data_IF_287435965234
#
_entry.id   IF_287435965234
#
_cell.length_a   1.000
_cell.length_b   1.000
_cell.length_c   1.000
_cell.angle_alpha   90.00
_cell.angle_beta   90.00
_cell.angle_gamma   90.00
#
_symmetry.space_group_name_H-M   'P 1'
#
loop_
_entity.id
_entity.type
_entity.pdbx_description
1 polymer ?
#
# COMPACT_ATOMS: atom_id res chain seq x y z
N UNK A 1 21.18 26.20 -6.00
CA UNK A 1 19.51 26.50 -6.85
C UNK A 1 19.17 25.03 -7.13
N UNK A 2 18.14 25.21 -7.14
CA UNK A 2 17.01 23.81 -7.40
C UNK A 2 16.94 23.75 -9.02
N UNK A 3 17.29 22.82 -9.06
CA UNK A 3 17.48 22.15 -10.38
C UNK A 3 16.25 22.58 -11.23
N UNK A 4 16.67 23.07 -12.38
CA UNK A 4 15.42 24.10 -12.66
C UNK A 4 14.46 23.32 -14.03
N UNK A 5 14.55 21.57 -13.77
CA UNK A 5 13.99 20.80 -14.40
C UNK A 5 12.77 20.68 -13.46
N UNK A 6 12.91 20.40 -12.10
CA UNK A 6 12.00 20.08 -11.09
C UNK A 6 11.03 21.23 -11.29
N UNK A 7 9.70 21.12 -11.04
CA UNK A 7 8.86 21.92 -10.93
C UNK A 7 7.76 21.20 -9.05
N UNK A 8 7.75 22.09 -9.00
CA UNK A 8 7.00 21.66 -7.52
C UNK A 8 5.70 22.76 -6.92
N UNK A 9 4.60 22.22 -6.52
CA UNK A 9 3.35 22.97 -5.93
C UNK A 9 3.61 22.64 -4.90
N UNK A 10 3.67 23.82 -3.80
CA UNK A 10 4.10 23.40 -2.10
C UNK A 10 3.36 24.25 -1.65
N UNK A 11 2.41 23.94 -0.15
CA UNK A 11 1.72 25.56 0.46
C UNK A 11 2.64 25.59 1.39
N UNK A 12 2.33 26.35 2.32
CA UNK A 12 3.28 26.90 3.85
C UNK A 12 3.53 25.66 4.92
N UNK A 13 1.95 24.96 4.53
CA UNK A 13 2.08 23.84 6.02
C UNK A 13 2.87 22.51 5.51
N UNK A 14 3.37 22.25 4.63
CA UNK A 14 4.26 21.46 3.58
C UNK A 14 4.07 20.52 3.08
N UNK A 15 2.41 20.38 2.93
CA UNK A 15 2.07 19.57 1.63
C UNK A 15 2.74 20.09 -0.01
N UNK A 16 3.28 19.09 -0.92
CA UNK A 16 3.86 19.08 -1.69
C UNK A 16 3.50 18.59 -2.84
N UNK A 17 3.18 18.70 -4.15
CA UNK A 17 3.36 17.83 -5.47
C UNK A 17 4.53 18.46 -6.48
N UNK A 18 5.83 17.33 -6.96
CA UNK A 18 6.66 17.71 -7.08
C UNK A 18 6.84 16.83 -8.72
N UNK A 19 7.19 17.45 -9.94
CA UNK A 19 7.79 16.93 -10.68
C UNK A 19 9.15 16.99 -11.11
N UNK A 20 9.67 15.98 -11.27
CA UNK A 20 11.47 16.10 -11.41
C UNK A 20 11.69 14.68 -12.70
N UNK A 21 13.37 14.74 -13.03
CA UNK A 21 13.99 13.77 -13.76
C UNK A 21 13.50 12.30 -13.45
N UNK A 22 13.45 12.16 -11.62
CA UNK A 22 13.27 11.06 -11.12
C UNK A 22 11.85 10.48 -10.93
N UNK A 23 10.80 11.58 -11.62
CA UNK A 23 9.41 11.12 -11.45
C UNK A 23 8.70 11.96 -10.84
N UNK A 24 7.47 11.82 -10.56
CA UNK A 24 6.42 12.11 -9.67
C UNK A 24 6.76 12.22 -8.42
N UNK A 25 6.15 12.88 -7.54
CA UNK A 25 5.89 12.71 -6.00
C UNK A 25 4.88 13.95 -5.39
N UNK A 26 3.83 12.44 -4.66
CA UNK A 26 2.85 13.81 -4.04
C UNK A 26 3.15 13.36 -2.51
N UNK A 27 3.81 14.12 -1.52
CA UNK A 27 3.87 14.05 0.01
C UNK A 27 2.90 15.22 0.73
N UNK A 28 2.99 14.64 2.09
CA UNK A 28 2.71 16.09 3.34
C UNK A 28 3.64 16.27 4.15
N UNK A 29 3.51 17.15 4.35
CA UNK A 29 4.69 17.73 5.76
C UNK A 29 5.49 16.43 6.22
N UNK A 30 6.87 16.57 6.35
CA UNK A 30 7.48 15.80 7.10
C UNK A 30 7.42 14.45 6.62
N UNK A 31 7.19 13.85 5.39
CA UNK A 31 6.96 12.69 5.03
C UNK A 31 6.15 11.62 5.45
N UNK A 32 5.15 11.91 6.23
CA UNK A 32 4.17 11.17 6.86
C UNK A 32 3.07 10.14 6.19
N UNK A 33 2.88 10.71 4.59
CA UNK A 33 2.49 10.37 3.97
C UNK A 33 2.88 10.52 2.28
N UNK A 34 3.08 9.56 1.37
CA UNK A 34 4.10 9.87 0.05
C UNK A 34 3.93 8.69 -0.77
N UNK A 35 3.37 9.66 -2.42
CA UNK A 35 2.93 8.56 -3.33
C UNK A 35 4.41 8.73 -4.09
N UNK A 36 4.97 7.69 -4.99
CA UNK A 36 6.20 7.89 -5.55
C UNK A 36 5.64 7.43 -6.79
N UNK A 37 5.84 7.94 -8.31
CA UNK A 37 5.75 7.26 -9.63
C UNK A 37 6.79 7.79 -10.22
N UNK A 38 7.78 6.64 -10.31
CA UNK A 38 9.34 6.70 -10.78
C UNK A 38 10.00 6.31 -12.09
N UNK A 39 10.58 7.09 -12.80
CA UNK A 39 11.10 7.27 -13.73
C UNK A 39 10.89 5.41 -14.31
N UNK A 40 11.61 4.76 -13.14
CA UNK A 40 12.10 3.29 -13.80
C UNK A 40 10.83 2.29 -13.75
N UNK A 41 9.42 2.74 -13.83
CA UNK A 41 8.18 2.20 -13.75
C UNK A 41 7.92 1.31 -12.02
N UNK A 42 8.68 2.19 -11.19
CA UNK A 42 8.79 1.44 -9.92
C UNK A 42 7.56 2.73 -9.30
N UNK A 43 6.27 2.10 -8.64
CA UNK A 43 5.15 3.15 -8.01
C UNK A 43 5.35 2.45 -6.85
N UNK A 44 5.53 3.74 -5.33
CA UNK A 44 5.69 3.36 -4.04
C UNK A 44 4.56 4.31 -3.56
N UNK A 45 4.42 3.17 -2.10
CA UNK A 45 3.16 4.14 -1.45
C UNK A 45 3.25 3.87 -0.31
N UNK A 46 3.43 5.27 0.63
CA UNK A 46 4.14 5.24 1.74
C UNK A 46 3.22 5.83 3.37
N UNK A 47 2.51 5.50 3.60
CA UNK A 47 2.09 6.04 4.78
C UNK A 47 2.51 5.27 6.42
N UNK A 48 2.47 6.81 7.40
CA UNK A 48 2.90 6.11 8.88
C UNK A 48 1.64 5.50 9.90
N UNK A 49 0.96 5.94 9.45
CA UNK A 49 -0.25 5.48 10.49
C UNK A 49 -0.99 4.31 9.53
N UNK A 50 -1.89 4.85 8.81
CA UNK A 50 -3.15 3.71 7.70
C UNK A 50 -2.55 4.06 6.19
N UNK A 51 -3.40 2.49 6.11
CA UNK A 51 -3.67 2.92 4.41
C UNK A 51 -4.84 1.73 4.32
N UNK A 52 -5.85 2.75 3.99
CA UNK A 52 -7.15 1.80 3.44
C UNK A 52 -7.34 1.53 2.17
N UNK A 53 -7.38 0.63 1.40
CA UNK A 53 -8.28 0.38 0.07
C UNK A 53 -9.54 -0.47 0.21
N UNK A 54 -10.40 0.57 -0.12
CA UNK A 54 -11.71 0.16 -0.06
C UNK A 54 -12.52 0.30 -1.77
N UNK A 55 -13.37 -0.81 -2.19
CA UNK A 55 -13.64 -0.64 -3.70
C UNK A 55 -14.97 -1.43 -3.50
N UNK A 56 -15.93 -0.59 -4.10
CA UNK A 56 -17.46 -1.35 -4.47
C UNK A 56 -17.27 -2.84 -5.30
N UNK A 57 -16.99 -2.85 -5.87
CA UNK A 57 -16.35 -4.29 -7.13
C UNK A 57 -15.33 -5.05 -6.34
N UNK A 58 -14.10 -4.98 -7.13
CA UNK A 58 -13.49 -6.00 -7.34
C UNK A 58 -12.02 -5.44 -7.15
N UNK A 59 -10.82 -5.82 -6.27
CA UNK A 59 -9.92 -5.36 -6.50
C UNK A 59 -8.64 -6.96 -6.80
N UNK A 60 -8.11 -6.54 -8.71
CA UNK A 60 -7.35 -7.63 -8.79
C UNK A 60 -5.61 -6.98 -8.66
N UNK A 61 -4.95 -8.23 -8.44
CA UNK A 61 -3.59 -7.86 -8.20
C UNK A 61 -3.04 -9.09 -9.00
N UNK A 62 -2.49 -8.82 -9.88
CA UNK A 62 -1.55 -9.83 -10.75
C UNK A 62 -0.19 -9.64 -11.23
N UNK A 63 0.57 -10.01 -10.91
CA UNK A 63 2.17 -10.19 -10.86
C UNK A 63 2.55 -11.63 -11.46
N UNK A 64 3.09 -11.10 -12.55
CA UNK A 64 3.69 -12.42 -13.69
C UNK A 64 4.94 -13.30 -12.86
N UNK A 65 5.57 -12.59 -11.81
CA UNK A 65 6.73 -13.47 -11.02
C UNK A 65 6.29 -13.96 -9.52
N UNK A 66 5.75 -12.80 -8.64
CA UNK A 66 5.40 -12.72 -7.31
C UNK A 66 5.03 -11.63 -6.80
N UNK A 67 3.44 -12.05 -5.88
CA UNK A 67 3.26 -11.66 -5.05
C UNK A 67 3.49 -11.38 -4.01
N UNK A 68 4.46 -10.37 -2.75
CA UNK A 68 4.89 -10.20 -1.49
C UNK A 68 4.24 -9.73 -0.41
N UNK A 69 3.80 -9.82 0.46
CA UNK A 69 2.97 -9.80 1.71
C UNK A 69 3.51 -10.17 2.73
N UNK A 70 3.45 -8.52 2.98
CA UNK A 70 4.59 -8.73 4.65
C UNK A 70 4.45 -8.33 5.76
N UNK A 71 3.97 -8.59 6.78
CA UNK A 71 3.41 -7.95 8.37
C UNK A 71 4.53 -7.68 9.21
N UNK A 72 4.66 -6.91 10.33
CA UNK A 72 5.32 -6.50 11.52
C UNK A 72 4.82 -7.56 12.24
N UNK A 73 3.81 -7.54 12.57
CA UNK A 73 3.22 -7.94 13.53
C UNK A 73 1.84 -9.25 13.20
N UNK A 74 1.04 -8.91 12.42
CA UNK A 74 0.08 -10.17 11.74
C UNK A 74 -0.48 -9.95 10.55
N UNK A 75 -0.56 -10.61 9.60
CA UNK A 75 -1.69 -10.89 8.03
C UNK A 75 -2.71 -11.58 8.71
N UNK A 76 -3.60 -10.51 7.90
CA UNK A 76 -4.99 -11.38 8.09
C UNK A 76 -5.97 -11.01 7.04
N UNK A 77 -6.33 -12.30 6.59
CA UNK A 77 -7.74 -12.19 5.37
C UNK A 77 -8.94 -12.80 6.22
N UNK A 78 -9.91 -11.94 5.68
CA UNK A 78 -11.10 -12.12 6.52
C UNK A 78 -12.35 -11.76 5.76
N UNK A 79 -13.58 -12.57 5.86
CA UNK A 79 -14.76 -12.90 5.51
C UNK A 79 -15.81 -11.89 6.36
N UNK A 80 -16.60 -10.70 5.81
CA UNK A 80 -17.46 -10.00 6.69
C UNK A 80 -18.41 -11.19 7.47
N UNK A 81 -18.79 -12.31 6.73
CA UNK A 81 -19.41 -13.47 6.63
C UNK A 81 -19.12 -14.20 7.59
N UNK A 82 -17.92 -14.51 8.17
CA UNK A 82 -17.17 -15.05 8.75
C UNK A 82 -16.36 -15.96 7.88
N UNK A 83 -14.98 -16.01 8.84
CA UNK A 83 -14.04 -17.31 8.26
C UNK A 83 -13.00 -15.94 8.49
N UNK A 84 -11.70 -17.01 8.32
CA UNK A 84 -10.27 -16.08 8.48
C UNK A 84 -9.09 -16.83 8.40
N UNK A 85 -8.32 -16.26 7.66
CA UNK A 85 -6.32 -16.84 7.64
C UNK A 85 -5.80 -15.58 8.22
N UNK A 86 -5.18 -16.43 9.48
CA UNK A 86 -4.25 -15.29 9.97
C UNK A 86 -2.25 -16.25 10.31
N UNK A 87 -1.91 -14.93 9.67
CA UNK A 87 -0.64 -15.28 10.00
C UNK A 87 -0.03 -14.69 11.04
N UNK A 88 0.72 -15.12 12.28
CA UNK A 88 0.99 -14.05 13.14
C UNK A 88 2.42 -13.78 13.49
N UNK A 89 3.02 -13.20 14.49
CA UNK A 89 4.07 -13.03 14.85
C UNK A 89 5.52 -13.75 15.15
N UNK A 90 4.84 -15.31 15.91
CA UNK A 90 5.26 -16.51 15.86
C UNK A 90 5.54 -17.11 14.55
N UNK A 91 5.17 -16.66 13.50
CA UNK A 91 5.25 -17.18 12.07
C UNK A 91 3.92 -18.59 12.25
N UNK A 92 2.61 -18.52 13.64
CA UNK A 92 1.94 -19.55 13.11
C UNK A 92 0.33 -19.31 12.37
N UNK A 93 0.00 -19.90 11.32
CA UNK A 93 -0.67 -19.57 10.79
C UNK A 93 -1.95 -20.82 11.36
N UNK A 94 -3.24 -19.77 11.18
CA UNK A 94 -4.50 -20.12 11.44
C UNK A 94 -5.20 -19.74 10.64
N UNK A 95 -6.47 -21.52 10.00
CA UNK A 95 -7.54 -21.01 9.28
C UNK A 95 -8.93 -21.25 10.14
N UNK A 96 -9.32 -20.34 9.86
CA UNK A 96 -10.74 -20.60 10.80
C UNK A 96 -12.18 -20.71 9.71
N UNK A 97 -13.54 -20.94 9.38
CA UNK A 97 -14.17 -21.28 8.47
C UNK A 97 -15.39 -22.25 9.08
N UNK A 98 -17.00 -22.24 8.45
CA UNK A 98 -17.55 -23.23 8.46
C UNK A 98 -17.52 -24.53 7.74
N UNK A 99 -17.48 -25.58 8.01
CA UNK A 99 -17.29 -26.99 7.16
C UNK A 99 -18.39 -26.97 6.28
N UNK A 100 -17.83 -27.36 4.98
CA UNK A 100 -18.77 -27.34 3.88
C UNK A 100 -18.86 -28.76 3.55
N UNK A 101 -20.22 -29.41 3.88
CA UNK A 101 -20.53 -30.92 3.11
C UNK A 101 -20.89 -30.95 2.02
N UNK A 102 -19.92 -31.48 0.69
CA UNK A 102 -20.54 -31.94 -0.47
C UNK A 102 -21.27 -32.79 -0.37
N UNK A 103 -22.29 -32.79 -0.81
CA UNK A 103 -22.80 -34.25 -1.32
C UNK A 103 -22.34 -34.83 -2.54
#
# INVERSE_FOLDING_TARGET
MKDPATKYLKVVSGQEVSLSPKGIVVQCSGGSVRIEVLKSGRINLYAQDEMQIAVKGEINVDAKRMVKVLGGKNIRLESVKGGSLTLDKKGNITVTGVEAHMN
#
